data_IF_087186194034
#
_entry.id   IF_087186194034
#
_cell.length_a   1.000
_cell.length_b   1.000
_cell.length_c   1.000
_cell.angle_alpha   90.00
_cell.angle_beta   90.00
_cell.angle_gamma   90.00
#
_symmetry.space_group_name_H-M   'P 1'
#
loop_
_entity.id
_entity.type
_entity.pdbx_description
1 polymer ?
#
# COMPACT_ATOMS: atom_id res chain seq x y z
N UNK A 1 -16.81 22.71 24.40
CA UNK A 1 -15.46 22.95 23.71
C UNK A 1 -16.15 21.53 22.60
N UNK A 2 -15.09 21.81 21.12
CA UNK A 2 -15.57 20.92 20.16
C UNK A 2 -14.52 19.89 19.89
N UNK A 3 -14.44 19.42 20.43
CA UNK A 3 -13.55 17.84 20.05
C UNK A 3 -12.74 17.64 19.26
N UNK A 4 -13.61 17.99 17.79
CA UNK A 4 -12.83 18.15 16.60
C UNK A 4 -11.73 19.14 16.93
N UNK A 5 -11.86 20.35 16.77
CA UNK A 5 -10.62 20.90 17.08
C UNK A 5 -9.43 20.69 17.82
N UNK A 6 -9.88 20.24 18.99
CA UNK A 6 -8.97 19.92 19.81
C UNK A 6 -8.13 18.73 19.40
N UNK A 7 -8.41 17.32 18.78
CA UNK A 7 -7.93 16.54 18.11
C UNK A 7 -6.84 16.85 16.72
N UNK A 8 -7.35 17.56 15.81
CA UNK A 8 -6.41 18.60 15.23
C UNK A 8 -5.49 19.28 15.67
N UNK A 9 -5.34 20.13 16.93
CA UNK A 9 -4.62 20.52 17.36
C UNK A 9 -2.97 19.64 17.77
N UNK A 10 -3.80 18.57 18.27
CA UNK A 10 -2.72 17.34 19.17
C UNK A 10 -1.71 16.95 18.05
N UNK A 11 -2.17 16.60 16.95
CA UNK A 11 -1.91 15.76 15.58
C UNK A 11 -0.58 16.93 14.94
N UNK A 12 -1.17 18.26 14.81
CA UNK A 12 -0.09 19.43 14.58
C UNK A 12 0.95 19.53 15.55
N UNK A 13 0.28 19.37 16.90
CA UNK A 13 1.85 19.57 17.91
C UNK A 13 2.83 18.20 17.96
N UNK A 14 2.42 17.31 17.51
CA UNK A 14 3.31 16.33 17.33
C UNK A 14 4.17 16.44 15.96
N UNK A 15 3.51 16.77 14.71
CA UNK A 15 3.64 16.73 13.21
C UNK A 15 5.18 18.05 13.61
N UNK A 16 4.89 18.76 14.77
CA UNK A 16 6.03 20.10 14.28
C UNK A 16 7.25 19.23 15.48
N UNK A 17 7.04 18.58 16.47
CA UNK A 17 8.26 17.72 16.87
C UNK A 17 8.72 16.96 15.98
N UNK A 18 7.65 16.39 14.92
CA UNK A 18 9.19 15.50 13.69
C UNK A 18 9.60 16.53 12.75
N UNK A 19 9.04 17.76 12.42
CA UNK A 19 9.89 18.64 11.79
C UNK A 19 11.08 19.52 12.48
N UNK A 20 10.77 19.88 13.39
CA UNK A 20 11.61 20.55 14.33
C UNK A 20 11.99 19.60 15.96
N UNK A 21 12.83 18.33 15.55
CA UNK A 21 12.91 17.58 16.46
C UNK A 21 13.77 18.07 17.85
N UNK A 22 14.96 18.75 17.65
CA UNK A 22 15.53 19.50 18.36
C UNK A 22 16.62 18.55 19.43
N UNK A 23 16.22 19.01 20.71
CA UNK A 23 17.53 17.76 21.80
C UNK A 23 16.44 16.99 22.52
N UNK A 24 14.83 17.05 21.99
CA UNK A 24 13.96 16.10 22.23
C UNK A 24 13.95 14.32 21.68
N UNK A 25 14.37 14.42 20.64
CA UNK A 25 14.69 13.38 19.68
C UNK A 25 15.81 12.59 20.61
N UNK A 26 15.01 11.15 20.76
CA UNK A 26 16.37 10.23 21.15
C UNK A 26 16.69 8.94 20.49
N UNK A 27 16.20 9.06 19.11
CA UNK A 27 16.68 7.98 18.45
C UNK A 27 16.90 8.49 16.51
N UNK A 28 17.44 8.05 16.15
CA UNK A 28 18.02 8.59 14.43
C UNK A 28 17.50 7.34 13.70
N UNK A 29 16.48 7.41 12.60
CA UNK A 29 16.30 6.23 11.88
C UNK A 29 17.35 6.68 10.95
N UNK A 30 17.40 5.66 9.99
CA UNK A 30 18.87 5.79 8.78
C UNK A 30 18.35 4.72 7.79
N UNK A 31 17.44 5.83 6.77
CA UNK A 31 17.18 5.11 5.56
C UNK A 31 17.52 4.84 4.26
N UNK A 32 17.32 3.88 3.24
CA UNK A 32 17.83 3.97 2.52
C UNK A 32 18.79 5.23 1.77
N UNK A 33 20.29 4.87 1.00
CA UNK A 33 21.43 6.14 0.62
C UNK A 33 21.56 7.30 1.98
N UNK A 34 21.69 6.72 3.43
CA UNK A 34 22.27 7.46 4.83
C UNK A 34 21.21 8.69 5.37
N UNK A 35 19.60 8.60 4.70
CA UNK A 35 19.04 9.80 5.05
C UNK A 35 18.62 9.65 6.23
N UNK A 36 18.69 10.45 7.14
CA UNK A 36 18.57 10.34 8.79
C UNK A 36 17.32 11.21 9.10
N UNK A 37 16.78 10.32 9.93
CA UNK A 37 15.46 11.02 10.14
C UNK A 37 15.37 10.99 12.58
N UNK A 38 15.70 12.13 12.35
CA UNK A 38 15.74 12.41 14.51
C UNK A 38 14.08 12.09 14.82
N UNK A 39 13.97 11.37 15.57
CA UNK A 39 12.73 10.74 15.71
C UNK A 39 12.46 10.34 17.77
N UNK A 40 11.09 10.28 18.08
CA UNK A 40 11.00 10.12 19.28
C UNK A 40 10.64 8.98 19.55
N UNK A 41 11.48 7.50 20.56
CA UNK A 41 10.76 6.35 21.08
C UNK A 41 9.46 6.07 20.82
N UNK A 42 9.25 6.43 22.03
CA UNK A 42 7.74 6.83 22.68
C UNK A 42 6.82 7.43 21.51
N UNK A 43 6.73 8.28 20.67
CA UNK A 43 5.62 8.00 19.81
C UNK A 43 5.54 6.98 18.94
N UNK A 44 7.06 6.56 18.55
CA UNK A 44 7.06 5.37 17.07
C UNK A 44 6.17 4.47 18.33
N UNK A 45 6.62 4.18 19.58
CA UNK A 45 6.42 2.71 20.21
C UNK A 45 4.84 2.92 20.53
N UNK A 46 4.21 4.04 20.88
CA UNK A 46 2.67 4.49 21.37
C UNK A 46 2.02 4.34 19.80
N UNK A 47 2.47 4.43 18.60
CA UNK A 47 1.61 4.46 17.41
C UNK A 47 2.12 3.40 16.35
N UNK A 48 3.45 2.40 16.69
CA UNK A 48 3.63 1.31 15.72
C UNK A 48 4.16 -0.23 16.03
N UNK A 49 3.42 -0.87 16.50
CA UNK A 49 3.38 -1.92 16.52
C UNK A 49 5.28 -2.48 16.50
N UNK A 50 5.56 -2.79 15.40
CA UNK A 50 6.78 -3.00 15.03
C UNK A 50 7.48 -2.29 16.24
N UNK A 51 8.05 -1.21 15.96
CA UNK A 51 8.43 -0.22 17.04
C UNK A 51 8.74 -0.56 18.25
N UNK A 52 7.14 -0.98 18.96
CA UNK A 52 6.89 -0.97 20.48
C UNK A 52 7.74 -2.66 20.51
N UNK A 53 7.12 -3.08 19.94
CA UNK A 53 7.93 -4.52 20.17
C UNK A 53 9.36 -4.59 19.94
N UNK A 54 10.37 -3.85 18.95
CA UNK A 54 11.53 -3.33 19.22
C UNK A 54 12.38 -2.80 20.24
N UNK A 55 11.41 -1.85 21.19
CA UNK A 55 12.27 -1.58 21.79
C UNK A 55 11.76 -1.80 23.25
N UNK A 56 10.47 -2.96 23.28
CA UNK A 56 10.41 -3.48 25.04
C UNK A 56 11.07 -4.66 24.77
N UNK A 57 11.21 -5.10 23.45
CA UNK A 57 12.05 -6.48 23.70
C UNK A 57 13.10 -6.36 24.69
N UNK A 58 13.60 -6.88 25.49
CA UNK A 58 14.49 -6.89 26.68
C UNK A 58 15.92 -7.66 25.88
N UNK A 59 16.27 -7.67 25.06
CA UNK A 59 16.77 -8.72 24.44
C UNK A 59 17.89 -7.60 23.00
N UNK A 60 18.69 -7.05 23.35
CA UNK A 60 19.81 -6.35 22.13
C UNK A 60 19.93 -4.96 22.26
N UNK A 61 20.85 -4.85 21.76
CA UNK A 61 21.40 -3.24 21.76
C UNK A 61 20.29 -2.27 21.07
N UNK A 62 19.31 -2.80 20.26
CA UNK A 62 18.44 -1.95 19.56
C UNK A 62 17.31 -1.11 20.54
N UNK A 63 17.35 -1.44 21.80
CA UNK A 63 16.59 -0.96 23.02
C UNK A 63 17.11 0.06 22.96
N UNK A 64 18.26 0.28 23.02
CA UNK A 64 19.71 1.55 23.64
C UNK A 64 20.31 2.49 22.31
N UNK A 65 20.13 1.67 21.47
CA UNK A 65 20.51 2.35 20.35
C UNK A 65 20.34 3.65 19.82
N UNK A 66 21.27 4.77 19.61
CA UNK A 66 20.77 6.31 19.12
C UNK A 66 20.87 6.11 17.58
N UNK A 67 21.14 5.23 17.27
CA UNK A 67 20.81 5.22 15.24
C UNK A 67 20.30 3.69 14.91
N UNK A 68 19.16 3.65 14.18
CA UNK A 68 18.76 2.22 13.96
C UNK A 68 18.17 2.40 12.46
N UNK A 69 19.67 1.61 11.92
CA UNK A 69 19.50 1.37 10.06
C UNK A 69 17.86 0.68 9.63
N UNK A 70 17.22 1.13 8.60
CA UNK A 70 16.66 0.66 7.69
C UNK A 70 17.11 1.19 6.08
N UNK A 71 17.81 -0.15 6.07
CA UNK A 71 18.91 0.38 4.75
C UNK A 71 17.62 -0.25 3.84
N UNK A 72 16.49 -1.09 3.78
CA UNK A 72 15.82 -1.49 2.34
C UNK A 72 14.48 0.14 2.53
N UNK A 73 13.92 0.86 3.50
CA UNK A 73 13.16 1.79 3.27
C UNK A 73 13.62 2.74 2.46
N UNK A 74 12.71 3.12 1.18
CA UNK A 74 12.79 4.34 0.58
C UNK A 74 12.42 5.85 1.79
N UNK A 75 13.63 6.32 1.63
CA UNK A 75 13.78 7.91 2.31
C UNK A 75 12.22 8.66 2.42
N UNK A 76 11.26 8.62 1.10
CA UNK A 76 10.10 9.40 0.46
C UNK A 76 9.21 8.46 1.92
N UNK A 77 9.67 7.19 1.52
CA UNK A 77 8.24 6.45 1.94
C UNK A 77 8.50 6.87 3.57
N UNK A 78 9.31 6.67 3.98
CA UNK A 78 9.66 6.64 5.12
C UNK A 78 8.91 7.90 5.92
N UNK A 79 9.66 8.91 5.04
CA UNK A 79 9.10 10.29 5.40
C UNK A 79 7.61 10.40 5.86
N UNK A 80 6.65 9.82 4.51
CA UNK A 80 5.40 10.19 4.35
C UNK A 80 4.92 8.76 5.54
N UNK A 81 5.28 8.02 6.11
CA UNK A 81 4.90 7.38 7.06
C UNK A 81 5.01 7.48 8.51
N UNK A 82 5.96 8.79 8.69
CA UNK A 82 6.93 9.06 9.74
C UNK A 82 5.52 10.23 10.29
N UNK A 83 5.01 11.06 8.85
CA UNK A 83 4.32 12.29 9.16
C UNK A 83 2.60 11.27 9.66
N UNK A 84 2.64 10.03 9.14
CA UNK A 84 1.38 9.69 9.66
C UNK A 84 1.74 9.00 10.95
N UNK A 85 2.37 8.34 11.34
CA UNK A 85 2.64 8.30 12.83
C UNK A 85 2.65 9.14 13.45
N UNK A 86 3.18 10.17 13.23
CA UNK A 86 2.94 11.46 14.26
C UNK A 86 1.67 12.45 14.17
N UNK A 87 1.20 12.43 12.78
CA UNK A 87 0.02 13.36 13.03
C UNK A 87 -1.49 12.84 13.05
N UNK A 88 -1.25 11.24 12.15
CA UNK A 88 -2.70 10.22 12.53
C UNK A 88 -3.38 10.53 11.35
N UNK A 89 -2.62 11.25 10.15
CA UNK A 89 -3.39 11.19 8.66
C UNK A 89 -2.47 10.93 8.00
N UNK A 90 -2.78 10.28 6.67
CA UNK A 90 -1.86 9.65 5.12
C UNK A 90 -2.16 10.88 4.51
N UNK A 91 -1.15 11.31 4.28
CA UNK A 91 -0.58 12.96 3.53
C UNK A 91 -0.87 12.04 2.08
N UNK A 92 -1.28 12.62 0.89
CA UNK A 92 -1.37 13.00 -0.08
C UNK A 92 0.31 12.13 -0.80
N UNK A 93 0.19 11.38 -1.79
CA UNK A 93 2.25 10.75 -2.26
C UNK A 93 1.83 10.79 -3.84
N UNK A 94 2.74 10.59 -4.93
CA UNK A 94 3.00 10.58 -5.94
C UNK A 94 2.78 9.56 -6.23
N UNK A 95 2.60 8.40 -7.29
CA UNK A 95 1.98 7.38 -7.58
C UNK A 95 3.18 6.41 -7.31
N UNK A 96 4.64 7.16 -7.96
CA UNK A 96 5.52 6.08 -7.96
C UNK A 96 6.09 5.50 -6.30
N UNK A 97 5.78 6.36 -5.42
CA UNK A 97 5.79 6.19 -4.33
C UNK A 97 4.87 5.12 -3.16
N UNK A 98 3.50 5.00 -4.10
CA UNK A 98 2.81 4.20 -3.65
C UNK A 98 3.11 2.72 -3.19
N UNK A 99 4.17 2.23 -3.88
CA UNK A 99 4.52 0.80 -3.85
C UNK A 99 5.70 0.76 -2.86
N UNK A 100 6.42 1.38 -2.74
CA UNK A 100 7.68 1.57 -1.36
C UNK A 100 6.84 1.89 -0.30
N UNK A 101 5.82 2.78 -0.62
CA UNK A 101 5.14 3.10 0.89
C UNK A 101 3.94 1.93 1.27
N UNK A 102 3.68 0.89 0.67
CA UNK A 102 2.88 -0.06 0.86
C UNK A 102 3.43 -0.48 1.40
N UNK A 103 4.72 -1.61 1.26
CA UNK A 103 6.51 -2.51 1.58
C UNK A 103 6.50 -1.82 2.88
N UNK A 104 6.99 -0.77 3.02
CA UNK A 104 7.10 -0.21 4.17
C UNK A 104 5.96 -0.03 5.17
N UNK A 105 4.97 0.06 5.09
CA UNK A 105 3.98 0.20 5.77
C UNK A 105 3.24 -1.11 6.78
N UNK A 106 3.56 -1.82 5.35
CA UNK A 106 3.55 -3.41 5.70
C UNK A 106 4.24 -4.03 6.78
N UNK A 107 5.77 -4.25 6.54
CA UNK A 107 7.22 -4.46 7.14
C UNK A 107 6.85 -3.19 8.98
N UNK A 108 6.62 -2.23 8.60
CA UNK A 108 6.30 -1.35 10.26
C UNK A 108 4.92 -1.52 10.81
N UNK A 109 3.89 -2.93 10.65
CA UNK A 109 2.99 -3.39 10.82
C UNK A 109 1.54 -2.18 10.73
N UNK A 110 1.93 -1.25 9.95
CA UNK A 110 0.57 -0.53 10.21
C UNK A 110 -0.20 -0.39 9.15
N UNK A 111 -0.70 -1.31 9.73
CA UNK A 111 -2.09 -2.35 8.81
C UNK A 111 -3.49 -1.11 7.90
N UNK A 112 -3.97 0.15 9.10
CA UNK A 112 -4.74 1.05 8.46
C UNK A 112 -3.95 2.07 6.72
N UNK A 113 -2.63 2.75 7.06
CA UNK A 113 -1.97 3.21 6.47
C UNK A 113 -1.39 2.17 4.94
N UNK A 114 -1.16 0.72 5.06
CA UNK A 114 -1.20 -0.23 4.47
C UNK A 114 -2.59 -0.40 3.23
N UNK A 115 -3.48 -0.38 3.79
CA UNK A 115 -4.69 -0.50 3.43
C UNK A 115 -5.33 0.57 2.58
N UNK A 116 -4.78 1.61 2.99
CA UNK A 116 -4.80 2.95 2.35
C UNK A 116 -4.06 3.21 0.88
N UNK A 117 -2.53 2.89 1.26
CA UNK A 117 -1.98 3.24 0.25
C UNK A 117 -2.17 1.50 -0.90
N UNK A 118 -2.59 0.07 -0.64
CA UNK A 118 -3.07 -0.32 -1.44
C UNK A 118 -3.88 0.46 -2.32
N UNK A 119 -5.20 0.75 -1.77
CA UNK A 119 -6.57 1.51 -2.03
C UNK A 119 -5.87 2.99 -2.82
N UNK A 120 -5.20 3.63 -3.03
CA UNK A 120 -4.41 4.51 -3.85
C UNK A 120 -4.00 4.10 -4.89
N UNK A 121 -3.61 2.79 -4.93
CA UNK A 121 -2.53 2.24 -5.85
C UNK A 121 -3.68 1.30 -6.66
N UNK A 122 -4.69 0.85 -6.40
CA UNK A 122 -5.82 0.74 -6.88
C UNK A 122 -6.45 1.56 -7.78
N UNK A 123 -6.67 2.30 -7.39
CA UNK A 123 -7.56 3.54 -7.88
C UNK A 123 -6.86 4.12 -8.94
N UNK A 124 -4.93 4.52 -8.72
CA UNK A 124 -4.44 4.91 -9.81
C UNK A 124 -4.45 4.13 -11.31
N UNK A 125 -4.61 2.27 -10.84
CA UNK A 125 -3.91 1.77 -11.92
C UNK A 125 -4.76 2.14 -12.89
N UNK A 126 -3.66 2.03 -13.94
CA UNK A 126 -4.13 2.07 -15.37
C UNK A 126 -4.14 1.55 -16.36
N UNK A 127 -4.03 1.27 -17.65
CA UNK A 127 -4.19 0.05 -18.27
C UNK A 127 -2.78 -0.19 -18.90
N UNK A 128 -1.83 1.27 -18.88
CA UNK A 128 -0.55 0.93 -18.68
C UNK A 128 -0.10 0.25 -17.76
N UNK A 129 -0.49 0.66 -16.94
CA UNK A 129 0.53 0.11 -15.14
C UNK A 129 0.06 -1.32 -14.61
N UNK A 130 -0.79 -1.81 -15.00
CA UNK A 130 -1.85 -2.27 -14.42
C UNK A 130 -1.21 -4.21 -14.92
N UNK A 131 -0.33 -4.19 -15.60
CA UNK A 131 0.70 -5.68 -15.64
C UNK A 131 1.58 -5.10 -14.94
N UNK A 132 2.89 -4.56 -14.58
CA UNK A 132 3.32 -4.29 -13.57
C UNK A 132 2.73 -4.15 -11.97
N UNK A 133 2.01 -3.39 -11.62
CA UNK A 133 0.88 -3.37 -10.47
C UNK A 133 0.43 -4.97 -10.11
N UNK A 134 0.07 -5.78 -11.18
CA UNK A 134 -0.11 -6.98 -10.95
C UNK A 134 1.55 -8.19 -10.77
N UNK A 135 2.60 -7.50 -11.28
CA UNK A 135 4.19 -8.57 -11.25
C UNK A 135 4.39 -8.19 -9.52
N UNK A 136 3.81 -7.06 -9.74
CA UNK A 136 4.58 -6.26 -8.27
C UNK A 136 3.72 -6.97 -7.05
N UNK A 137 2.53 -7.16 -6.85
CA UNK A 137 1.83 -7.79 -6.01
C UNK A 137 2.15 -9.59 -5.79
N UNK A 138 2.03 -9.65 -6.96
CA UNK A 138 2.62 -11.21 -7.01
C UNK A 138 4.09 -11.22 -6.42
N UNK A 139 4.87 -10.75 -6.77
CA UNK A 139 6.15 -10.52 -5.95
C UNK A 139 6.36 -10.22 -4.59
N UNK A 140 5.52 -9.46 -4.57
CA UNK A 140 5.49 -9.42 -2.59
C UNK A 140 4.69 -10.63 -1.91
N UNK A 141 3.86 -11.47 -2.53
CA UNK A 141 2.88 -12.11 -2.13
C UNK A 141 1.97 -11.39 -1.57
N UNK A 142 1.38 -10.30 -2.25
CA UNK A 142 0.11 -9.72 -1.50
C UNK A 142 -1.19 -10.21 -3.07
N UNK A 143 -1.52 -11.43 -2.12
CA UNK A 143 -2.66 -12.21 -2.68
C UNK A 143 -3.80 -11.31 -2.80
N UNK A 144 -4.04 -10.67 -1.99
CA UNK A 144 -5.50 -9.51 -1.88
C UNK A 144 -5.56 -8.27 -2.61
N UNK A 145 -4.37 -7.88 -2.85
CA UNK A 145 -3.96 -7.07 -3.80
C UNK A 145 -4.20 -7.49 -5.28
N UNK A 146 -3.25 -8.33 -5.30
CA UNK A 146 -2.98 -9.12 -6.67
C UNK A 146 -4.58 -9.40 -7.32
N UNK A 147 -5.18 -9.69 -6.76
CA UNK A 147 -6.89 -10.50 -7.02
C UNK A 147 -7.64 -8.76 -7.48
N UNK A 148 -7.55 -8.29 -6.27
CA UNK A 148 -7.87 -6.68 -6.83
C UNK A 148 -7.81 -6.14 -8.44
N UNK A 149 -6.32 -6.24 -8.15
CA UNK A 149 -6.00 -5.13 -9.77
C UNK A 149 -6.04 -6.52 -11.14
N UNK A 150 -6.42 -7.78 -10.65
CA UNK A 150 -6.62 -8.88 -11.62
C UNK A 150 -8.29 -8.56 -12.16
N UNK A 151 -8.97 -8.50 -11.06
CA UNK A 151 -10.63 -7.85 -11.37
C UNK A 151 -10.00 -6.46 -11.74
N UNK A 152 -9.96 -6.06 -11.51
CA UNK A 152 -10.09 -4.15 -11.97
C UNK A 152 -9.53 -4.54 -13.66
N UNK A 153 -8.29 -5.34 -13.94
CA UNK A 153 -7.99 -5.76 -15.15
C UNK A 153 -8.89 -6.23 -15.94
N UNK A 154 -9.51 -7.35 -15.43
CA UNK A 154 -10.54 -8.09 -15.93
C UNK A 154 -12.01 -7.17 -16.56
N UNK A 155 -12.26 -6.21 -15.42
CA UNK A 155 -13.49 -5.14 -15.37
C UNK A 155 -13.62 -3.67 -16.41
N UNK A 156 -12.18 -3.13 -15.77
CA UNK A 156 -12.01 -1.96 -16.76
C UNK A 156 -11.53 -1.85 -18.21
N UNK A 157 -10.14 -3.09 -18.10
CA UNK A 157 -9.40 -2.81 -19.45
C UNK A 157 -9.34 -3.68 -20.47
N UNK A 158 -10.00 -4.87 -20.10
CA UNK A 158 -10.26 -6.16 -20.92
C UNK A 158 -10.67 -6.29 -22.16
N UNK A 159 -11.23 -4.94 -22.47
CA UNK A 159 -12.16 -4.43 -23.92
C UNK A 159 -10.83 -3.67 -24.47
N UNK A 160 -9.48 -3.17 -24.15
CA UNK A 160 -8.90 -2.01 -25.13
C UNK A 160 -7.31 -2.42 -23.76
N UNK A 161 -6.53 -3.11 -24.82
CA UNK A 161 -4.88 -3.30 -24.74
C UNK A 161 -4.49 -4.35 -23.85
N UNK A 162 -5.85 -5.23 -24.08
CA UNK A 162 -5.50 -7.04 -23.72
C UNK A 162 -3.77 -7.38 -23.88
N UNK A 163 -3.54 -7.10 -25.41
CA UNK A 163 -2.65 -7.62 -26.11
C UNK A 163 -1.08 -7.26 -25.36
N UNK A 164 -1.00 -6.08 -25.11
CA UNK A 164 0.30 -5.17 -24.19
C UNK A 164 0.26 -5.94 -23.05
N UNK A 165 -0.76 -6.13 -22.16
CA UNK A 165 -1.05 -6.36 -20.95
C UNK A 165 -0.39 -8.22 -20.98
N UNK A 166 -1.34 -8.58 -22.02
CA UNK A 166 -0.90 -10.27 -22.30
C UNK A 166 0.81 -10.76 -22.23
N UNK A 167 1.03 -9.53 -23.61
CA UNK A 167 2.95 -9.30 -23.27
C UNK A 167 3.99 -9.21 -22.43
N UNK A 168 3.69 -8.11 -21.98
CA UNK A 168 4.26 -8.26 -20.27
C UNK A 168 4.05 -9.62 -19.30
N UNK A 169 2.67 -9.87 -19.31
CA UNK A 169 2.93 -10.90 -18.80
C UNK A 169 3.08 -12.13 -18.74
N UNK A 170 3.28 -12.44 -20.66
CA UNK A 170 3.97 -13.51 -21.07
C UNK A 170 5.32 -14.13 -20.73
N UNK A 171 5.92 -12.55 -20.50
CA UNK A 171 7.58 -12.43 -20.42
C UNK A 171 7.53 -12.64 -19.24
N UNK A 172 7.27 -12.26 -18.03
CA UNK A 172 7.56 -11.84 -16.62
C UNK A 172 6.76 -13.20 -15.97
N UNK A 173 5.64 -13.53 -15.97
CA UNK A 173 5.01 -14.16 -15.30
C UNK A 173 3.79 -15.55 -16.26
N UNK A 174 4.18 -16.05 -16.99
CA UNK A 174 3.23 -16.74 -17.63
C UNK A 174 1.79 -17.72 -16.88
N UNK A 175 2.10 -17.84 -15.31
CA UNK A 175 1.18 -18.07 -14.29
C UNK A 175 0.08 -17.01 -14.08
N UNK A 176 0.71 -16.00 -14.26
CA UNK A 176 -0.08 -15.04 -13.68
C UNK A 176 -1.30 -14.37 -15.05
N UNK A 177 -0.40 -14.49 -16.49
CA UNK A 177 -1.47 -14.56 -17.36
C UNK A 177 -1.99 -15.78 -17.74
N UNK A 178 -1.88 -16.89 -17.10
CA UNK A 178 -2.89 -17.51 -17.43
C UNK A 178 -3.94 -17.60 -16.49
N UNK A 179 -3.82 -17.26 -15.04
CA UNK A 179 -4.73 -16.62 -14.08
C UNK A 179 -5.70 -15.81 -14.82
N UNK A 180 -5.19 -14.84 -15.26
CA UNK A 180 -6.13 -13.74 -15.93
C UNK A 180 -6.87 -14.02 -16.93
N UNK A 181 -6.54 -14.64 -17.89
CA UNK A 181 -7.36 -15.94 -18.71
C UNK A 181 -8.45 -16.32 -18.57
N UNK A 182 -8.35 -16.91 -17.40
CA UNK A 182 -9.10 -18.16 -16.68
C UNK A 182 -9.98 -17.19 -16.08
N UNK A 183 -9.68 -15.81 -15.45
CA UNK A 183 -11.01 -15.25 -14.87
C UNK A 183 -11.53 -14.46 -16.18
N UNK A 184 -10.88 -14.03 -17.21
CA UNK A 184 -11.70 -13.34 -18.28
C UNK A 184 -12.65 -14.29 -18.98
N UNK A 185 -12.51 -16.01 -19.60
CA UNK A 185 -12.69 -16.42 -19.65
C UNK A 185 -14.06 -16.78 -18.95
N UNK A 186 -14.14 -16.75 -17.47
CA UNK A 186 -15.41 -17.08 -16.43
C UNK A 186 -16.08 -15.69 -16.83
N UNK A 187 -15.63 -14.69 -16.87
CA UNK A 187 -16.69 -13.68 -17.21
C UNK A 187 -17.44 -13.46 -18.06
N UNK A 188 -16.81 -14.04 -19.75
CA UNK A 188 -17.24 -14.01 -20.48
C UNK A 188 -18.91 -14.76 -20.68
N UNK A 189 -17.93 -16.36 -20.61
CA UNK A 189 -19.50 -17.21 -19.92
C UNK A 189 -20.88 -17.25 -19.60
N UNK A 190 -20.17 -15.71 -17.61
CA UNK A 190 -21.29 -15.71 -17.57
C UNK A 190 -22.06 -14.59 -18.33
N UNK A 191 -21.39 -13.60 -19.07
CA UNK A 191 -22.46 -12.91 -19.98
C UNK A 191 -23.14 -13.00 -20.92
N UNK A 192 -23.02 -14.32 -21.12
CA UNK A 192 -23.87 -14.85 -22.42
C UNK A 192 -24.96 -15.75 -21.68
N UNK A 193 -24.59 -16.67 -20.55
CA UNK A 193 -25.38 -16.66 -19.50
C UNK A 193 -26.60 -16.30 -19.01
N UNK A 194 -26.14 -14.52 -18.90
CA UNK A 194 -27.16 -13.57 -18.62
C UNK A 194 -27.92 -13.13 -20.08
N UNK A 195 -27.39 -13.11 -20.95
CA UNK A 195 -28.04 -12.46 -22.45
C UNK A 195 -28.74 -13.72 -22.62
N UNK A 196 -28.80 -14.90 -22.72
CA UNK A 196 -29.46 -15.78 -22.69
C UNK A 196 -31.11 -16.02 -22.03
N UNK A 197 -30.68 -16.40 -20.13
CA UNK A 197 -31.89 -15.77 -19.38
C UNK A 197 -32.11 -14.75 -19.77
N UNK A 198 -31.98 -13.57 -20.25
CA UNK A 198 -32.87 -12.14 -20.16
C UNK A 198 -33.68 -12.34 -21.95
N UNK A 199 -33.35 -13.07 -22.73
CA UNK A 199 -33.89 -13.62 -24.21
C UNK A 199 -35.33 -14.63 -23.86
N UNK A 200 -34.93 -15.48 -23.05
CA UNK A 200 -36.34 -16.51 -22.41
C UNK A 200 -37.08 -15.65 -21.99
N UNK A 201 -36.72 -14.37 -21.45
CA UNK A 201 -38.06 -13.92 -20.23
C UNK A 201 -38.72 -12.85 -20.91
N UNK A 202 -38.78 -12.56 -22.07
CA UNK A 202 -38.91 -11.76 -23.36
C UNK A 202 -40.14 -12.35 -23.92
N UNK A 203 -40.27 -14.10 -24.00
CA UNK A 203 -40.74 -14.67 -25.06
C UNK A 203 -41.92 -15.41 -23.99
N UNK A 204 -42.03 -15.21 -22.92
CA UNK A 204 -43.43 -16.07 -21.82
C UNK A 204 -44.33 -14.54 -21.45
N UNK A 205 -44.54 -13.62 -21.68
CA UNK A 205 -45.56 -12.72 -21.66
C UNK A 205 -46.99 -13.08 -22.89
N UNK A 206 -47.98 -13.90 -22.59
CA UNK A 206 -49.10 -13.70 -23.48
C UNK A 206 -50.58 -13.67 -22.22
#
# INVERSE_FOLDING_TARGET
>A
MDISSSKQRLGADFLALLDNPGPTSDLTLIAAGGRSFPVHRVILAARCEFFKTMFVSDVGDAAFARELPLPDADPDALALLLRYIYGGVLDECERDLLKPAVELADFLRLVDACGELQRRLLGTATQDTIAEDMLWAEGHGDHITLLALVFKCVHDFAAKGADAIADVLSERSPKLLARLYKQLAAKVAAQEAAKESAKGSVNGEW
#
